data_IF_588822548904
#
_entry.id   IF_588822548904
#
_cell.length_a   1.000
_cell.length_b   1.000
_cell.length_c   1.000
_cell.angle_alpha   90.00
_cell.angle_beta   90.00
_cell.angle_gamma   90.00
#
_symmetry.space_group_name_H-M   'P 1'
#
loop_
_entity.id
_entity.type
_entity.pdbx_description
1 polymer ?
#
# COMPACT_ATOMS: atom_id res chain seq x y z
N UNK A 1 6.37 -10.18 3.67
CA UNK A 1 5.33 -10.99 3.07
C UNK A 1 5.61 -11.51 1.25
N UNK A 2 6.27 -10.66 0.74
CA UNK A 2 6.44 -10.69 -0.94
C UNK A 2 7.59 -11.60 -1.14
N UNK A 3 9.09 -11.05 -0.55
CA UNK A 3 10.20 -11.92 -0.83
C UNK A 3 10.16 -13.51 0.09
N UNK A 4 9.55 -13.58 1.27
CA UNK A 4 9.26 -14.82 1.69
C UNK A 4 8.86 -16.06 0.69
N UNK A 5 7.43 -15.32 -0.19
CA UNK A 5 6.95 -15.74 -1.42
C UNK A 5 7.31 -15.95 -2.20
N UNK A 6 9.17 -16.00 -2.55
CA UNK A 6 9.78 -15.96 -4.21
C UNK A 6 9.95 -14.89 -4.55
N UNK A 7 9.25 -13.88 -4.48
CA UNK A 7 9.08 -12.29 -4.98
C UNK A 7 10.37 -11.56 -4.80
N UNK A 8 10.36 -10.35 -5.47
CA UNK A 8 11.43 -9.79 -5.47
C UNK A 8 11.37 -8.11 -5.38
N UNK A 9 12.32 -7.09 -4.38
CA UNK A 9 12.03 -5.71 -4.85
C UNK A 9 12.74 -4.93 -5.58
N UNK A 10 12.35 -3.87 -6.44
CA UNK A 10 13.23 -2.78 -6.44
C UNK A 10 13.91 -1.73 -5.49
N UNK A 11 15.14 -2.07 -5.61
CA UNK A 11 15.99 -1.59 -4.72
C UNK A 11 15.96 -0.29 -4.05
N UNK A 12 15.95 0.83 -4.98
CA UNK A 12 15.50 1.96 -5.39
C UNK A 12 15.23 2.59 -6.43
N UNK A 13 14.02 3.09 -5.69
CA UNK A 13 12.61 3.43 -6.90
C UNK A 13 13.38 4.78 -7.77
N UNK A 14 14.05 5.89 -6.63
CA UNK A 14 14.36 7.09 -7.66
C UNK A 14 15.65 7.30 -9.26
N UNK A 15 16.02 5.56 -8.98
CA UNK A 15 16.81 5.42 -10.26
C UNK A 15 16.07 4.33 -10.96
N UNK A 16 14.98 4.01 -10.98
CA UNK A 16 14.04 3.05 -11.42
C UNK A 16 13.30 3.86 -12.92
N UNK A 17 13.99 3.66 -14.06
CA UNK A 17 13.51 4.36 -15.21
C UNK A 17 11.59 3.56 -15.24
N UNK A 18 10.44 4.87 -15.16
CA UNK A 18 9.46 4.67 -15.58
C UNK A 18 8.57 5.81 -16.12
N UNK A 19 7.26 5.35 -16.71
CA UNK A 19 6.92 6.76 -17.25
C UNK A 19 5.99 7.11 -15.94
N UNK A 20 6.38 8.42 -16.75
CA UNK A 20 5.16 9.87 -15.76
C UNK A 20 5.89 9.42 -14.04
N UNK A 21 6.67 9.35 -13.35
CA UNK A 21 7.60 8.98 -12.01
C UNK A 21 6.84 9.72 -11.19
N UNK A 22 6.50 8.92 -10.11
CA UNK A 22 6.09 9.74 -9.01
C UNK A 22 6.99 9.40 -8.16
N UNK A 23 7.52 11.30 -7.16
CA UNK A 23 8.04 11.10 -5.57
C UNK A 23 7.65 10.06 -4.94
N UNK A 24 8.03 8.67 -4.70
CA UNK A 24 7.46 8.38 -3.42
C UNK A 24 8.29 8.31 -1.97
N UNK A 25 9.73 8.97 -2.00
CA UNK A 25 10.12 9.51 -1.22
C UNK A 25 11.10 10.87 -1.87
N UNK A 26 10.64 12.03 -0.97
CA UNK A 26 11.80 13.09 -0.78
C UNK A 26 12.47 13.13 -0.55
N UNK A 27 13.50 12.79 -1.36
CA UNK A 27 15.42 13.15 -1.57
C UNK A 27 15.65 14.38 -0.82
N UNK A 28 16.53 14.56 0.43
CA UNK A 28 16.53 15.85 1.09
C UNK A 28 15.50 16.46 2.23
N UNK A 29 14.54 15.59 2.36
CA UNK A 29 13.35 15.90 3.43
C UNK A 29 13.79 15.15 4.97
N UNK A 30 13.82 16.12 6.00
CA UNK A 30 13.98 14.93 6.96
C UNK A 30 12.77 14.10 6.95
N UNK A 31 12.95 12.90 7.66
CA UNK A 31 12.17 11.61 7.69
C UNK A 31 11.30 11.73 9.04
N UNK A 32 10.54 12.66 8.93
CA UNK A 32 9.83 13.10 9.78
C UNK A 32 9.87 12.74 11.27
N UNK A 33 10.77 13.41 12.08
CA UNK A 33 11.01 12.89 13.27
C UNK A 33 10.10 13.50 14.34
N UNK A 34 9.72 14.96 13.39
CA UNK A 34 8.73 16.11 14.13
C UNK A 34 7.43 15.77 13.88
N UNK A 35 7.03 14.52 13.52
CA UNK A 35 5.41 14.72 14.19
C UNK A 35 4.81 15.56 12.92
N UNK A 36 5.17 16.44 12.00
CA UNK A 36 4.49 17.25 10.94
C UNK A 36 5.09 17.29 9.96
N UNK A 37 5.73 16.31 9.60
CA UNK A 37 6.39 15.73 8.35
C UNK A 37 5.43 15.67 7.11
N UNK A 38 5.44 16.47 6.09
CA UNK A 38 4.23 16.37 4.98
C UNK A 38 4.76 15.24 4.56
N UNK A 39 4.32 14.09 4.10
CA UNK A 39 4.17 13.00 3.73
C UNK A 39 3.88 13.10 2.20
N UNK A 40 4.79 13.19 0.91
CA UNK A 40 4.12 13.21 -0.15
C UNK A 40 2.87 12.35 0.13
N UNK A 41 1.84 12.79 -1.05
CA UNK A 41 0.80 11.91 -1.51
C UNK A 41 0.33 12.04 -2.79
N UNK A 42 -0.09 10.45 -3.36
CA UNK A 42 -0.44 10.14 -4.57
C UNK A 42 -1.46 9.60 -4.47
N UNK A 43 -2.47 9.20 -6.02
CA UNK A 43 -3.22 8.67 -5.99
C UNK A 43 -2.79 7.10 -5.99
N UNK A 44 -3.27 6.63 -5.25
CA UNK A 44 -3.25 4.43 -5.14
C UNK A 44 -4.77 4.09 -5.86
N UNK A 45 -4.72 2.95 -6.77
CA UNK A 45 -5.60 2.75 -7.37
C UNK A 45 -6.01 1.50 -7.04
N UNK A 46 -7.40 0.96 -6.34
CA UNK A 46 -7.51 0.44 -5.85
C UNK A 46 -8.07 -1.14 -6.29
N UNK A 47 -8.14 -2.49 -6.45
CA UNK A 47 -8.59 -3.26 -7.22
C UNK A 47 -10.65 -3.72 -7.11
N UNK A 48 -11.30 -3.87 -7.86
CA UNK A 48 -12.12 -3.93 -7.13
C UNK A 48 -12.93 -5.47 -6.51
N UNK A 49 -12.12 -6.32 -7.06
CA UNK A 49 -11.60 -7.75 -6.92
C UNK A 49 -11.50 -7.93 -5.62
N UNK A 50 -10.78 -7.14 -4.60
CA UNK A 50 -9.88 -7.06 -3.56
C UNK A 50 -10.70 -7.03 -2.37
N UNK A 51 -10.19 -7.67 -0.85
CA UNK A 51 -10.40 -7.39 0.04
C UNK A 51 -10.37 -5.72 0.89
N UNK A 52 -9.54 -4.94 0.08
CA UNK A 52 -9.44 -3.55 0.35
C UNK A 52 -10.30 -3.22 -0.15
N UNK A 53 -10.92 -3.23 -1.25
CA UNK A 53 -11.70 -2.72 -2.36
C UNK A 53 -13.16 -2.89 -1.49
N UNK A 54 -13.62 -4.06 -0.55
CA UNK A 54 -15.14 -4.31 -0.17
C UNK A 54 -14.69 -3.34 1.35
N UNK A 55 -13.62 -3.08 1.92
CA UNK A 55 -13.54 -2.32 3.47
C UNK A 55 -13.42 -0.71 2.36
N UNK A 56 -13.21 -0.37 1.91
CA UNK A 56 -13.04 1.20 1.07
C UNK A 56 -14.67 1.58 0.71
N UNK A 57 -14.02 0.93 -0.14
CA UNK A 57 -15.38 1.26 -1.32
C UNK A 57 -15.29 2.01 -2.09
N UNK A 58 -14.08 2.58 -2.44
CA UNK A 58 -13.23 3.39 -3.64
C UNK A 58 -12.56 2.85 -4.34
N UNK A 59 -12.59 3.09 -5.88
CA UNK A 59 -11.34 2.70 -6.79
C UNK A 59 -10.33 3.27 -6.50
N UNK A 60 -10.33 4.64 -5.65
CA UNK A 60 -8.96 5.14 -5.86
C UNK A 60 -9.19 5.53 -4.34
N UNK A 61 -7.84 6.05 -4.05
CA UNK A 61 -8.18 7.06 -2.77
C UNK A 61 -6.17 7.89 -2.20
N UNK A 62 -6.43 8.82 -1.97
CA UNK A 62 -4.84 9.38 -1.66
C UNK A 62 -3.94 8.90 -0.35
N UNK A 63 -3.28 7.92 -0.53
CA UNK A 63 -2.42 7.72 0.38
C UNK A 63 -1.44 8.61 0.36
N UNK A 64 -0.56 8.17 1.41
CA UNK A 64 1.14 8.80 1.82
C UNK A 64 1.88 8.43 1.56
N UNK A 65 2.62 8.77 0.94
CA UNK A 65 4.08 7.70 0.75
C UNK A 65 5.21 8.39 1.39
N UNK A 66 6.44 7.07 1.73
CA UNK A 66 7.81 8.20 2.14
C UNK A 66 8.43 6.80 1.73
N UNK A 67 8.61 5.76 1.12
CA UNK A 67 9.42 4.55 0.60
C UNK A 67 10.57 4.79 -0.40
N UNK A 68 11.62 4.02 -0.43
CA UNK A 68 12.26 4.22 -1.64
C UNK A 68 12.51 2.64 -2.00
N UNK A 69 11.73 1.59 -1.47
CA UNK A 69 12.04 0.57 -2.16
C UNK A 69 10.43 0.19 -2.73
N UNK A 70 10.02 -0.84 -3.49
CA UNK A 70 8.66 -1.72 -3.54
C UNK A 70 8.83 -2.68 -4.76
N UNK A 71 7.57 -3.48 -4.70
CA UNK A 71 7.62 -5.11 -5.11
C UNK A 71 7.80 -5.06 -6.63
N UNK A 72 9.19 -5.52 -6.97
CA UNK A 72 9.61 -5.94 -8.41
C UNK A 72 9.02 -6.95 -8.79
N UNK A 73 8.77 -8.09 -8.36
CA UNK A 73 8.54 -9.79 -8.80
C UNK A 73 7.38 -9.80 -7.62
N UNK A 74 6.21 -10.20 -8.11
CA UNK A 74 5.12 -10.99 -7.09
C UNK A 74 5.68 -11.87 -7.07
N UNK A 75 5.72 -12.59 -5.47
CA UNK A 75 5.62 -13.79 -4.64
C UNK A 75 4.38 -14.69 -5.06
N UNK A 76 4.74 -16.05 -5.15
CA UNK A 76 3.82 -16.90 -5.60
C UNK A 76 2.73 -17.02 -4.49
N UNK A 77 1.34 -16.68 -4.96
CA UNK A 77 -0.36 -17.28 -4.85
C UNK A 77 -0.42 -15.69 -4.49
N UNK A 78 0.64 -14.42 -4.49
CA UNK A 78 -0.08 -13.46 -4.11
C UNK A 78 -0.82 -12.47 -5.08
N UNK A 79 -1.99 -11.70 -4.83
CA UNK A 79 -2.31 -11.38 -6.14
C UNK A 79 -2.49 -9.46 -5.82
N UNK A 80 -1.66 -8.53 -6.69
CA UNK A 80 -1.86 -7.40 -6.60
C UNK A 80 -3.21 -6.84 -6.40
N UNK A 81 -3.53 -5.64 -5.24
CA UNK A 81 -4.65 -4.97 -5.37
C UNK A 81 -4.48 -3.92 -4.95
N UNK A 82 -3.46 -2.98 -5.15
CA UNK A 82 -3.58 -1.52 -4.90
C UNK A 82 -2.18 -1.33 -6.09
N UNK A 83 -2.40 -0.02 -6.60
CA UNK A 83 -1.06 0.27 -7.60
C UNK A 83 -0.99 1.90 -8.05
N UNK A 84 -0.15 2.48 -7.94
CA UNK A 84 -0.12 4.00 -8.14
C UNK A 84 0.11 4.02 -9.68
N UNK A 85 0.21 5.40 -10.43
CA UNK A 85 -0.66 5.37 -11.37
C UNK A 85 0.70 5.29 -12.05
N UNK A 86 1.83 5.43 -11.84
CA UNK A 86 3.67 5.04 -12.39
C UNK A 86 3.99 3.67 -12.54
N UNK A 87 2.81 2.80 -12.30
CA UNK A 87 2.57 1.52 -11.94
C UNK A 87 3.96 0.56 -10.87
N UNK A 88 3.93 1.33 -9.89
CA UNK A 88 4.52 0.82 -8.47
C UNK A 88 3.28 -0.28 -7.73
N UNK A 89 3.72 -1.15 -7.49
CA UNK A 89 2.70 -2.18 -6.78
C UNK A 89 2.63 -1.13 -5.15
N UNK A 90 1.44 -0.72 -5.08
CA UNK A 90 1.01 -0.04 -3.15
C UNK A 90 0.61 -1.83 -2.76
N UNK A 91 -0.26 -2.26 -3.02
CA UNK A 91 -1.04 -3.41 -2.18
C UNK A 91 -0.66 -4.51 -3.05
N UNK A 92 -0.97 -5.67 -1.76
CA UNK A 92 -1.06 -7.28 -2.32
C UNK A 92 -1.63 -8.13 -0.90
N UNK A 93 -2.81 -9.14 -1.30
CA UNK A 93 -3.22 -9.60 -0.67
C UNK A 93 -2.88 -11.09 -0.95
N UNK A 94 -3.34 -12.19 -0.08
CA UNK A 94 -2.81 -13.78 -0.29
C UNK A 94 -4.75 -14.14 -0.41
N UNK A 95 -5.33 -14.62 -1.20
CA UNK A 95 -6.63 -14.83 -1.60
C UNK A 95 -6.89 -15.42 -1.06
N UNK A 96 -6.05 -16.60 -0.26
CA UNK A 96 -6.90 -18.05 0.46
C UNK A 96 -6.85 -17.95 2.00
N UNK A 97 -6.29 -16.49 2.58
CA UNK A 97 -6.04 -15.98 3.69
C UNK A 97 -7.27 -14.98 3.93
N UNK A 98 -8.02 -14.99 4.92
CA UNK A 98 -8.67 -14.23 4.97
C UNK A 98 -8.18 -12.60 5.55
N UNK A 99 -7.01 -12.37 6.12
CA UNK A 99 -7.11 -11.52 6.71
C UNK A 99 -5.03 -11.17 6.16
N UNK A 100 -5.15 -11.48 5.12
CA UNK A 100 -3.84 -11.49 5.02
C UNK A 100 -3.63 -10.44 3.49
N UNK A 101 -3.94 -9.19 4.04
CA UNK A 101 -3.17 -8.20 2.83
C UNK A 101 -2.25 -6.94 3.46
N UNK A 102 -1.31 -6.70 2.85
CA UNK A 102 -0.09 -5.64 2.95
C UNK A 102 -0.29 -4.62 1.94
N UNK A 103 0.11 -3.11 2.89
CA UNK A 103 -0.32 -1.55 1.72
C UNK A 103 1.26 -1.31 1.69
N UNK A 104 1.39 -0.40 1.31
CA UNK A 104 2.64 0.13 0.97
C UNK A 104 2.74 1.17 1.62
N UNK A 105 1.50 2.05 1.56
CA UNK A 105 1.28 3.38 2.20
C UNK A 105 0.90 3.30 4.13
N UNK A 106 0.87 4.29 4.54
CA UNK A 106 0.79 4.28 5.94
C UNK A 106 -0.69 4.78 6.32
N UNK A 107 -1.43 3.69 6.40
CA UNK A 107 -3.03 3.89 6.88
C UNK A 107 -2.66 4.24 8.12
N UNK A 108 -2.19 4.29 8.88
CA UNK A 108 -2.59 4.58 10.67
C UNK A 108 -1.63 6.10 10.69
N UNK A 109 -1.19 6.32 9.71
CA UNK A 109 -1.05 7.78 10.11
C UNK A 109 -2.28 8.89 9.24
N UNK A 110 -2.94 8.17 8.42
CA UNK A 110 -4.34 8.80 7.80
C UNK A 110 -5.78 8.08 8.56
N UNK A 111 -5.76 7.52 9.70
CA UNK A 111 -6.98 7.21 10.44
C UNK A 111 -8.05 8.13 10.74
N UNK A 112 -8.06 9.28 10.66
CA UNK A 112 -8.98 10.03 10.85
C UNK A 112 -9.93 10.69 9.24
N UNK A 113 -9.26 9.86 8.22
CA UNK A 113 -9.99 9.56 6.93
C UNK A 113 -10.72 8.22 6.51
N UNK A 114 -11.53 8.34 6.36
CA UNK A 114 -12.89 7.23 6.56
C UNK A 114 -12.05 6.07 5.93
N UNK A 115 -11.62 6.33 4.76
CA UNK A 115 -11.08 5.00 3.78
C UNK A 115 -10.02 4.10 4.56
N UNK A 116 -8.96 4.92 5.08
CA UNK A 116 -7.79 4.70 5.46
C UNK A 116 -8.28 3.65 6.62
N UNK A 117 -9.12 4.34 7.77
CA UNK A 117 -10.14 3.99 8.66
C UNK A 117 -10.43 2.76 8.79
N UNK A 118 -11.15 2.41 7.45
CA UNK A 118 -11.80 1.05 7.14
C UNK A 118 -10.94 -0.08 7.22
N UNK A 119 -9.53 -0.24 6.56
CA UNK A 119 -9.08 -1.40 6.52
C UNK A 119 -8.92 -1.85 8.00
N UNK A 120 -8.59 -0.72 8.92
CA UNK A 120 -8.56 -1.54 10.55
C UNK A 120 -9.83 -1.78 11.70
N UNK A 121 -10.84 -1.36 10.90
CA UNK A 121 -12.09 -1.95 10.76
C UNK A 121 -12.29 -3.47 10.67
N UNK A 122 -12.15 -3.37 9.14
CA UNK A 122 -12.24 -4.92 8.66
C UNK A 122 -11.37 -6.11 9.53
N UNK A 123 -10.05 -5.38 9.70
CA UNK A 123 -9.38 -6.19 10.47
C UNK A 123 -10.11 -6.71 11.77
N UNK A 124 -10.66 -5.86 12.29
CA UNK A 124 -11.26 -5.95 14.00
C UNK A 124 -12.78 -6.59 13.62
N UNK A 125 -13.70 -6.33 12.66
CA UNK A 125 -14.81 -7.30 12.44
C UNK A 125 -14.42 -8.61 12.07
N UNK A 126 -13.24 -9.16 10.83
CA UNK A 126 -13.30 -10.62 11.03
C UNK A 126 -12.57 -10.94 12.20
N UNK A 127 -11.22 -10.19 12.67
CA UNK A 127 -11.06 -10.86 13.75
C UNK A 127 -11.98 -11.41 15.13
N UNK A 128 -13.35 -10.80 15.27
CA UNK A 128 -14.32 -10.87 15.92
C UNK A 128 -14.95 -12.39 15.38
N UNK A 129 -15.64 -12.42 14.31
CA UNK A 129 -16.40 -13.25 13.76
C UNK A 129 -15.64 -15.04 14.36
N UNK A 130 -13.99 -14.99 14.18
CA UNK A 130 -13.48 -15.91 14.46
C UNK A 130 -13.53 -16.52 16.39
N UNK A 131 -14.58 -15.95 17.11
CA UNK A 131 -15.17 -16.47 18.24
C UNK A 131 -16.60 -17.48 18.23
#
# INVERSE_FOLDING_TARGET
MNVYRGGSLHQFLPELARDNPIEHRKIGGDSGRDGAGSFNRHPVMIDKGSRAYQAIGKKEISGNTSHKQSINKLGEGLRIIATAPDGIIEGIEDPTFPLWLAVQWHPERLHSEAEHLALFQMLVNQAAEKK
#
